data_IF_209322433705
#
_entry.id   IF_209322433705
#
_cell.length_a   1.000
_cell.length_b   1.000
_cell.length_c   1.000
_cell.angle_alpha   90.00
_cell.angle_beta   90.00
_cell.angle_gamma   90.00
#
_symmetry.space_group_name_H-M   'P 1'
#
loop_
_entity.id
_entity.type
_entity.pdbx_description
1 polymer ?
#
# COMPACT_ATOMS: atom_id res chain seq x y z
N UNK A 1 -9.25 -7.09 -14.61
CA UNK A 1 -9.96 -7.68 -15.48
C UNK A 1 -11.05 -8.33 -14.90
N UNK A 2 -12.27 -8.24 -15.12
CA UNK A 2 -13.45 -8.55 -13.96
C UNK A 2 -13.82 -9.88 -14.72
N UNK A 3 -14.28 -10.93 -14.25
CA UNK A 3 -14.60 -12.08 -14.27
C UNK A 3 -15.91 -11.84 -15.39
N UNK A 4 -16.25 -12.36 -15.78
CA UNK A 4 -17.34 -12.07 -16.97
C UNK A 4 -18.61 -13.08 -16.61
N UNK A 5 -19.91 -12.00 -16.19
CA UNK A 5 -20.90 -12.75 -15.28
C UNK A 5 -21.22 -14.25 -16.05
N UNK A 6 -20.96 -14.50 -17.78
CA UNK A 6 -21.17 -15.62 -18.22
C UNK A 6 -19.91 -16.28 -17.54
N UNK A 7 -18.61 -16.29 -17.18
CA UNK A 7 -17.90 -17.11 -16.56
C UNK A 7 -17.98 -17.41 -15.31
N UNK A 8 -18.56 -16.56 -14.58
CA UNK A 8 -19.02 -16.82 -12.99
C UNK A 8 -20.02 -17.93 -13.45
N UNK A 9 -21.11 -17.06 -14.42
CA UNK A 9 -22.24 -18.49 -14.08
C UNK A 9 -22.05 -19.99 -14.65
N UNK A 10 -20.86 -19.90 -15.41
CA UNK A 10 -20.62 -21.36 -16.14
C UNK A 10 -19.94 -22.05 -14.18
N UNK A 11 -19.15 -21.42 -13.60
CA UNK A 11 -18.42 -21.68 -12.60
C UNK A 11 -18.90 -22.29 -11.90
N UNK A 12 -20.51 -21.34 -11.28
CA UNK A 12 -21.01 -21.82 -10.12
C UNK A 12 -22.07 -23.09 -11.05
N UNK A 13 -22.54 -22.86 -12.16
CA UNK A 13 -23.41 -24.01 -12.46
C UNK A 13 -22.55 -25.47 -12.37
N UNK A 14 -21.18 -25.80 -12.59
CA UNK A 14 -20.71 -26.98 -12.58
C UNK A 14 -20.14 -26.94 -11.09
N UNK A 15 -20.25 -26.49 -10.14
CA UNK A 15 -20.17 -26.67 -8.61
C UNK A 15 -21.35 -27.28 -7.89
N UNK A 16 -21.05 -28.12 -6.57
CA UNK A 16 -21.20 -29.12 -5.91
C UNK A 16 -21.94 -27.82 -4.91
N UNK A 17 -22.95 -28.07 -4.01
CA UNK A 17 -23.35 -26.88 -3.59
C UNK A 17 -22.33 -26.85 -2.20
N UNK A 18 -21.99 -26.82 -1.56
CA UNK A 18 -20.80 -26.65 -0.88
C UNK A 18 -20.44 -25.49 -1.39
N UNK A 19 -19.40 -26.03 -2.29
CA UNK A 19 -19.08 -25.32 -3.07
C UNK A 19 -19.63 -23.62 -3.77
N UNK A 20 -21.03 -24.12 -4.48
CA UNK A 20 -21.38 -22.99 -4.67
C UNK A 20 -21.59 -21.38 -2.99
N UNK A 21 -22.16 -22.19 -2.08
CA UNK A 21 -22.51 -21.38 -0.66
C UNK A 21 -21.17 -20.38 -0.85
N UNK A 22 -20.08 -21.63 -0.83
CA UNK A 22 -18.63 -20.51 -0.12
C UNK A 22 -18.23 -19.37 -1.28
N UNK A 23 -18.48 -20.15 -2.76
CA UNK A 23 -18.25 -19.48 -4.01
C UNK A 23 -19.07 -18.14 -3.39
N UNK A 24 -20.58 -17.99 -3.28
CA UNK A 24 -21.41 -17.15 -3.37
C UNK A 24 -21.28 -15.86 -2.69
N UNK A 25 -20.10 -15.99 -1.17
CA UNK A 25 -19.34 -14.73 -0.84
C UNK A 25 -18.36 -14.11 -1.29
N UNK A 26 -17.52 -14.83 -2.26
CA UNK A 26 -16.12 -14.48 -2.69
C UNK A 26 -16.42 -14.07 -4.70
N UNK A 27 -17.43 -14.73 -5.32
CA UNK A 27 -17.63 -14.39 -6.34
C UNK A 27 -18.27 -12.85 -6.30
N UNK A 28 -18.61 -12.45 -5.72
CA UNK A 28 -19.00 -11.03 -5.94
C UNK A 28 -17.68 -9.48 -5.54
N UNK A 29 -16.99 -10.15 -4.69
CA UNK A 29 -15.33 -9.63 -4.25
C UNK A 29 -14.30 -10.27 -5.62
N UNK A 30 -14.63 -11.51 -6.18
CA UNK A 30 -13.79 -11.36 -7.69
C UNK A 30 -14.01 -10.30 -8.30
N UNK A 31 -14.61 -9.63 -8.88
CA UNK A 31 -15.28 -8.70 -9.73
C UNK A 31 -13.74 -7.25 -9.73
N UNK A 32 -13.59 -7.09 -8.74
CA UNK A 32 -13.17 -6.19 -8.31
C UNK A 32 -11.61 -6.30 -7.44
N UNK A 33 -10.63 -6.78 -8.29
CA UNK A 33 -9.62 -6.88 -7.48
C UNK A 33 -8.95 -5.41 -6.83
N UNK A 34 -8.85 -4.84 -5.25
CA UNK A 34 -8.71 -3.69 -5.04
C UNK A 34 -7.25 -3.05 -5.69
N UNK A 35 -7.16 -2.07 -5.69
CA UNK A 35 -5.45 -1.48 -6.09
C UNK A 35 -4.60 -2.11 -5.42
N UNK A 36 -4.46 -2.31 -4.01
CA UNK A 36 -3.44 -3.23 -3.61
C UNK A 36 -2.95 -4.14 -4.34
N UNK A 37 -3.97 -5.28 -4.36
CA UNK A 37 -4.04 -6.65 -5.36
C UNK A 37 -3.50 -6.02 -6.57
N UNK A 38 -3.98 -5.57 -7.41
CA UNK A 38 -3.45 -5.15 -8.93
C UNK A 38 -2.45 -4.83 -8.67
N UNK A 39 -1.78 -3.91 -7.99
CA UNK A 39 0.02 -3.35 -7.84
C UNK A 39 0.46 -4.14 -7.05
N UNK A 40 0.16 -5.31 -6.45
CA UNK A 40 1.32 -6.17 -5.85
C UNK A 40 1.80 -7.12 -6.72
N UNK A 41 0.66 -7.50 -7.31
CA UNK A 41 0.76 -8.61 -8.75
C UNK A 41 1.43 -7.93 -10.21
N UNK A 42 1.73 -6.39 -10.21
CA UNK A 42 2.17 -5.82 -11.06
C UNK A 42 3.22 -6.32 -11.29
N UNK A 43 4.12 -6.56 -12.79
CA UNK A 43 5.74 -7.03 -12.93
C UNK A 43 6.62 -5.62 -12.23
N UNK A 44 5.97 -4.16 -11.44
CA UNK A 44 6.58 -3.25 -11.52
C UNK A 44 7.21 -2.76 -12.40
N UNK A 45 6.27 -2.29 -13.41
CA UNK A 45 6.36 -1.30 -14.40
C UNK A 45 6.65 0.22 -14.32
N UNK A 46 5.86 0.89 -12.98
CA UNK A 46 6.78 2.09 -12.71
C UNK A 46 7.94 2.13 -12.12
N UNK A 47 8.68 0.81 -11.70
CA UNK A 47 9.94 1.11 -10.73
C UNK A 47 11.01 2.08 -11.22
N UNK A 48 11.02 2.11 -12.14
CA UNK A 48 12.24 3.04 -13.21
C UNK A 48 11.63 5.10 -12.49
N UNK A 49 10.68 4.73 -12.31
CA UNK A 49 9.92 6.07 -12.27
C UNK A 49 10.50 6.32 -10.15
N UNK A 50 10.43 5.23 -9.72
CA UNK A 50 10.79 5.26 -8.07
C UNK A 50 11.73 6.20 -7.59
N UNK A 51 11.45 7.24 -7.18
CA UNK A 51 13.11 7.96 -6.56
C UNK A 51 13.84 7.33 -5.44
N UNK A 52 13.35 6.27 -4.66
CA UNK A 52 13.47 6.17 -3.23
C UNK A 52 14.20 4.65 -4.20
N UNK A 53 13.71 3.87 -4.88
CA UNK A 53 14.08 2.50 -5.55
C UNK A 53 15.76 2.99 -6.40
N UNK A 54 15.19 3.98 -7.11
CA UNK A 54 16.95 4.29 -7.69
C UNK A 54 17.73 4.70 -6.73
N UNK A 55 17.55 5.24 -5.22
CA UNK A 55 18.92 5.72 -4.05
C UNK A 55 19.03 4.70 -3.77
N UNK A 56 17.87 3.99 -3.22
CA UNK A 56 18.29 2.59 -2.37
C UNK A 56 18.22 0.97 -2.75
N UNK A 57 18.31 0.77 -4.00
CA UNK A 57 18.37 -0.03 -5.11
C UNK A 57 18.16 -1.62 -4.42
N UNK A 58 17.12 -1.41 -3.26
CA UNK A 58 16.89 -2.93 -2.70
C UNK A 58 15.27 -3.40 -3.37
N UNK A 59 14.83 -4.14 -3.86
CA UNK A 59 13.66 -4.60 -3.93
C UNK A 59 11.94 -4.10 -3.41
N UNK A 60 13.07 -4.80 -2.12
CA UNK A 60 12.00 -4.55 -1.02
C UNK A 60 11.15 -2.76 -0.70
N UNK A 61 11.75 -1.50 -1.20
CA UNK A 61 10.63 -0.25 -1.43
C UNK A 61 10.80 -0.22 -3.19
N UNK A 62 10.70 -1.39 -3.45
CA UNK A 62 9.72 -1.17 -4.89
C UNK A 62 8.53 -0.75 -5.04
N UNK A 63 7.74 -0.18 -5.50
CA UNK A 63 5.99 0.02 -5.59
C UNK A 63 5.72 -1.00 -5.36
N UNK A 64 5.40 -1.89 -5.89
CA UNK A 64 4.61 -3.55 -6.16
C UNK A 64 4.84 -4.41 -5.19
N UNK A 65 6.53 -4.30 -4.44
CA UNK A 65 6.65 -4.74 -3.30
C UNK A 65 6.24 -4.36 -1.92
N UNK A 66 6.26 -2.52 -1.89
CA UNK A 66 5.05 -2.08 -1.14
C UNK A 66 4.09 -2.58 -1.28
N UNK A 67 3.16 -3.00 -2.17
CA UNK A 67 2.03 -3.29 -1.73
C UNK A 67 1.90 -4.98 -1.78
N UNK A 68 2.84 -5.66 -1.83
CA UNK A 68 2.43 -7.08 -1.56
C UNK A 68 2.83 -7.08 0.27
N UNK A 69 3.51 -6.21 0.78
CA UNK A 69 4.02 -5.93 2.29
C UNK A 69 2.55 -5.14 3.09
N UNK A 70 1.97 -4.11 2.48
CA UNK A 70 0.71 -3.88 2.59
C UNK A 70 -0.46 -4.54 2.70
N UNK A 71 -0.41 -5.47 2.03
CA UNK A 71 -1.17 -6.80 1.83
C UNK A 71 -1.44 -7.74 2.96
N UNK A 72 0.04 -7.56 2.98
CA UNK A 72 0.56 -9.03 3.81
C UNK A 72 0.57 -8.76 5.68
N UNK A 73 0.69 -7.13 6.10
CA UNK A 73 0.95 -7.08 6.93
C UNK A 73 -0.58 -7.37 7.74
N UNK A 74 -0.33 -7.66 9.82
CA UNK A 74 -0.93 -7.85 10.37
C UNK A 74 -1.19 -6.54 11.20
N UNK A 75 -0.65 -6.48 12.46
CA UNK A 75 -0.81 -5.58 13.19
C UNK A 75 0.73 -4.71 13.19
N UNK A 76 1.94 -5.81 13.04
CA UNK A 76 3.20 -5.31 12.93
C UNK A 76 3.73 -4.86 11.58
N UNK A 77 3.93 -3.12 11.16
CA UNK A 77 4.01 -3.03 9.87
C UNK A 77 5.47 -2.94 9.38
N UNK A 78 5.92 -3.41 8.57
CA UNK A 78 7.46 -3.53 7.61
C UNK A 78 8.02 -2.14 7.70
N UNK A 79 9.02 -1.61 8.12
CA UNK A 79 9.36 -0.40 8.00
C UNK A 79 9.53 0.24 6.76
N UNK A 80 9.94 -0.93 5.56
CA UNK A 80 10.07 -0.56 4.26
C UNK A 80 8.67 -0.18 3.38
N UNK A 81 7.45 0.30 3.84
CA UNK A 81 6.75 0.90 3.52
C UNK A 81 6.80 2.17 4.22
N UNK A 82 7.52 2.49 5.17
CA UNK A 82 7.44 3.99 5.59
C UNK A 82 8.61 4.84 4.17
N UNK A 83 9.61 3.88 3.96
CA UNK A 83 10.45 4.69 3.06
C UNK A 83 9.79 4.91 1.77
N UNK A 84 8.20 5.11 1.25
CA UNK A 84 7.35 5.82 0.53
C UNK A 84 7.55 7.52 0.47
N UNK A 85 8.10 8.28 -0.37
CA UNK A 85 8.07 10.02 -0.95
C UNK A 85 6.72 10.34 -0.85
N UNK A 86 5.46 9.57 -0.45
CA UNK A 86 4.25 9.59 -1.11
C UNK A 86 4.07 10.74 -2.60
N UNK A 87 5.13 10.55 -3.93
CA UNK A 87 5.61 11.69 -4.90
C UNK A 87 4.98 11.60 -6.17
N UNK A 88 4.15 10.31 -5.88
CA UNK A 88 2.81 9.47 -7.23
C UNK A 88 4.40 9.18 -8.30
N UNK A 89 5.19 9.47 -8.40
CA UNK A 89 6.06 9.35 -9.84
C UNK A 89 5.73 7.80 -10.25
N UNK A 90 5.41 6.99 -9.14
CA UNK A 90 4.60 5.30 -9.36
C UNK A 90 3.01 5.52 -10.31
N UNK A 91 2.27 6.45 -10.12
CA UNK A 91 1.06 6.74 -10.72
C UNK A 91 1.14 6.51 -11.64
N UNK A 92 1.74 7.87 -12.56
CA UNK A 92 2.30 8.64 -13.38
C UNK A 92 2.44 7.78 -14.48
N UNK A 93 3.34 6.54 -14.26
CA UNK A 93 3.68 5.57 -15.15
C UNK A 93 2.90 4.10 -15.02
N UNK A 94 1.97 4.18 -14.14
CA UNK A 94 0.72 2.81 -13.89
C UNK A 94 -0.07 3.20 -14.98
N UNK A 95 -0.60 2.00 -15.96
CA UNK A 95 -1.41 1.76 -16.54
C UNK A 95 -2.37 1.27 -16.39
N UNK A 96 -2.62 1.32 -14.76
CA UNK A 96 -3.83 1.35 -14.00
C UNK A 96 -4.02 3.05 -12.75
N UNK A 97 -3.26 3.44 -13.03
CA UNK A 97 -3.70 4.77 -12.41
C UNK A 97 -3.29 5.05 -11.20
N UNK A 98 -2.74 3.60 -10.43
CA UNK A 98 -2.96 3.03 -9.11
C UNK A 98 -1.61 4.05 -8.52
N UNK A 99 -2.29 5.08 -7.45
CA UNK A 99 -1.17 5.72 -6.22
C UNK A 99 -0.42 4.65 -4.98
N UNK A 100 0.46 4.21 -5.09
CA UNK A 100 0.92 3.65 -4.24
C UNK A 100 1.19 4.46 -2.76
N UNK A 101 1.38 5.47 -2.95
CA UNK A 101 1.40 6.86 -1.66
C UNK A 101 0.34 6.24 -1.16
N UNK A 102 -0.86 6.94 -1.89
CA UNK A 102 -2.01 6.87 -1.52
C UNK A 102 -2.64 5.77 -0.78
N UNK A 103 -2.65 4.29 -1.20
CA UNK A 103 -3.04 2.98 -0.91
C UNK A 103 -1.59 2.66 0.61
N UNK A 104 -0.60 2.83 0.70
CA UNK A 104 0.43 2.90 1.71
C UNK A 104 0.06 3.93 3.03
N UNK A 105 -0.82 5.22 2.57
CA UNK A 105 -1.52 5.85 3.83
C UNK A 105 -2.34 5.42 4.47
N UNK A 106 -3.50 4.61 3.39
CA UNK A 106 -4.61 3.77 4.11
C UNK A 106 -4.12 2.67 5.21
N UNK A 107 -3.46 1.91 4.52
CA UNK A 107 -2.13 0.62 5.16
C UNK A 107 -1.60 1.20 6.25
N UNK A 108 -1.30 2.70 6.98
CA UNK A 108 -0.56 3.07 8.00
C UNK A 108 -1.75 3.33 9.21
N UNK A 109 -2.52 3.25 8.84
CA UNK A 109 -3.69 3.97 9.86
C UNK A 109 -4.05 3.18 10.61
N UNK A 110 -4.04 3.18 11.96
CA UNK A 110 -3.95 2.45 12.96
C UNK A 110 -3.38 1.32 13.14
N UNK A 111 -1.83 1.22 12.46
CA UNK A 111 -0.96 -0.07 12.72
C UNK A 111 -0.02 0.98 13.10
N UNK A 112 0.97 -0.04 13.96
CA UNK A 112 2.53 0.01 14.81
C UNK A 112 3.57 -0.41 14.26
N UNK A 113 4.59 0.21 14.22
CA UNK A 113 5.83 0.80 13.40
C UNK A 113 6.97 1.38 14.76
N UNK A 114 7.77 0.50 14.97
CA UNK A 114 8.72 1.10 15.70
C UNK A 114 9.80 2.35 14.74
N UNK A 115 9.84 2.87 13.54
CA UNK A 115 10.45 3.35 12.98
C UNK A 115 9.23 4.75 12.81
N UNK A 116 7.85 4.60 12.35
CA UNK A 116 6.89 5.51 13.06
C UNK A 116 7.20 6.16 14.65
N UNK A 117 7.20 5.25 15.12
CA UNK A 117 7.21 5.95 16.60
C UNK A 117 8.71 6.73 17.17
N UNK A 118 9.44 6.38 16.80
CA UNK A 118 10.84 6.86 16.94
C UNK A 118 10.71 8.29 16.27
N UNK A 119 9.85 8.40 14.91
CA UNK A 119 9.97 9.33 13.93
C UNK A 119 8.94 10.31 14.52
N UNK A 120 7.83 10.13 15.32
CA UNK A 120 7.11 10.64 16.00
C UNK A 120 7.58 11.31 17.46
N UNK A 121 8.27 10.76 18.17
CA UNK A 121 8.86 11.14 19.49
C UNK A 121 10.14 12.37 19.18
N UNK A 122 10.99 12.23 17.68
CA UNK A 122 11.64 13.09 17.47
C UNK A 122 10.94 14.36 16.66
N UNK A 123 10.38 14.44 16.08
CA UNK A 123 9.35 14.96 15.96
C UNK A 123 8.84 16.04 16.67
N UNK A 124 8.52 15.44 18.07
CA UNK A 124 7.65 16.04 19.27
C UNK A 124 8.99 17.12 19.84
N UNK A 125 9.83 16.54 20.02
CA UNK A 125 11.54 16.59 20.45
C UNK A 125 11.52 17.65 19.50
N UNK A 126 12.16 17.57 18.41
CA UNK A 126 12.29 18.94 17.78
C UNK A 126 11.22 20.15 17.17
N UNK A 127 10.21 19.86 17.47
CA UNK A 127 9.15 20.85 17.72
C UNK A 127 8.91 21.67 19.12
N UNK A 128 9.06 20.96 19.89
CA UNK A 128 9.04 21.59 21.53
C UNK A 128 10.52 22.34 21.71
N UNK A 129 11.99 22.31 20.86
CA UNK A 129 12.75 22.98 20.63
C UNK A 129 12.34 24.09 19.86
N UNK A 130 12.01 23.98 18.80
CA UNK A 130 11.68 25.21 17.63
C UNK A 130 11.31 26.03 18.40
N UNK A 131 9.92 25.28 19.11
CA UNK A 131 9.05 26.77 20.04
C UNK A 131 9.61 27.36 20.85
N UNK A 132 10.88 26.79 21.88
CA UNK A 132 11.09 27.45 22.76
C UNK A 132 12.47 28.42 22.04
N UNK A 133 12.92 28.03 20.98
CA UNK A 133 13.76 29.50 20.12
C UNK A 133 12.82 30.57 20.03
N UNK A 134 12.04 30.32 19.40
CA UNK A 134 10.86 31.52 19.04
C UNK A 134 10.55 32.05 20.26
N UNK A 135 10.01 31.37 21.60
CA UNK A 135 10.11 32.10 22.68
C UNK A 135 11.07 33.33 22.95
N UNK A 136 12.35 32.80 22.54
CA UNK A 136 13.53 33.69 22.72
C UNK A 136 14.06 34.23 21.93
N UNK A 137 13.52 34.41 20.82
CA UNK A 137 13.66 35.43 19.49
C UNK A 137 12.42 36.54 19.83
N UNK A 138 11.40 36.23 20.62
CA UNK A 138 10.17 37.14 20.60
C UNK A 138 10.50 37.83 22.27
N UNK A 139 11.71 37.72 22.92
CA UNK A 139 12.48 38.50 24.00
C UNK A 139 13.41 39.29 24.11
#
# INVERSE_FOLDING_TARGET
MTLSPKLVARLLARADAGTKRRLAKVVFKLGKADDVVKCMLCPNMCLHMCPVFDVERRLTVSPSVKMRLAYFMEEEVFDAIYHCLPCDACKASCPMEISVGEKLAEARVGRRSKLAEEAARKAEELMAEARREAEREER
#
